data_IF_061437696669
#
_entry.id   IF_061437696669
#
_cell.length_a   1.000
_cell.length_b   1.000
_cell.length_c   1.000
_cell.angle_alpha   90.00
_cell.angle_beta   90.00
_cell.angle_gamma   90.00
#
_symmetry.space_group_name_H-M   'P 1'
#
loop_
_entity.id
_entity.type
_entity.pdbx_description
1 polymer ?
#
# COMPACT_ATOMS: atom_id res chain seq x y z
N UNK A 1 0.96 6.26 -19.68
CA UNK A 1 0.13 6.52 -18.27
C UNK A 1 0.75 5.43 -17.73
N UNK A 2 0.72 5.28 -16.49
CA UNK A 2 1.41 4.88 -15.11
C UNK A 2 0.35 3.78 -14.19
N UNK A 3 0.53 2.89 -14.30
CA UNK A 3 -0.59 2.05 -13.63
C UNK A 3 0.09 1.22 -12.51
N UNK A 4 -0.49 1.64 -11.67
CA UNK A 4 -0.06 0.73 -9.42
C UNK A 4 -1.16 0.00 -9.38
N UNK A 5 -0.86 -0.75 -8.65
CA UNK A 5 -2.00 -1.86 -7.79
C UNK A 5 -1.00 -1.88 -6.44
N UNK A 6 -2.38 -1.33 -5.36
CA UNK A 6 -1.40 -1.29 -3.77
C UNK A 6 -2.72 -2.00 -3.05
N UNK A 7 -2.15 -2.23 -1.79
CA UNK A 7 -2.79 -3.15 -1.12
C UNK A 7 -3.12 -2.73 0.03
N UNK A 8 -4.25 -3.09 0.50
CA UNK A 8 -4.68 -2.74 1.75
C UNK A 8 -5.12 -4.67 2.61
N UNK A 9 -4.40 -4.81 3.84
CA UNK A 9 -4.52 -6.23 4.33
C UNK A 9 -4.57 -5.52 5.60
N UNK A 10 -5.34 -5.77 6.45
CA UNK A 10 -6.21 -5.74 7.60
C UNK A 10 -6.43 -7.25 8.04
N UNK A 11 -5.44 -7.18 9.34
CA UNK A 11 -5.75 -8.26 10.05
C UNK A 11 -5.43 -8.04 12.58
N UNK A 12 -6.77 -8.93 12.61
CA UNK A 12 -6.04 -8.63 13.95
C UNK A 12 -6.09 -6.85 14.48
N UNK A 13 -6.98 -5.89 13.92
CA UNK A 13 -7.23 -4.62 14.32
C UNK A 13 -5.87 -3.97 13.58
N UNK A 14 -5.47 -4.51 13.10
CA UNK A 14 -3.98 -3.55 12.48
C UNK A 14 -3.49 -3.83 10.97
N UNK A 15 -3.00 -3.10 10.32
CA UNK A 15 -2.98 -2.43 8.63
C UNK A 15 -1.19 -2.64 8.40
N UNK A 16 -1.46 -3.80 7.75
CA UNK A 16 -0.08 -3.64 7.06
C UNK A 16 0.29 -2.29 5.87
N UNK A 17 1.36 -1.59 5.99
CA UNK A 17 2.00 -0.32 5.75
C UNK A 17 3.25 -1.00 5.31
N UNK A 18 4.11 0.18 4.17
CA UNK A 18 5.36 0.02 4.27
C UNK A 18 6.39 1.42 5.04
N UNK A 19 6.83 1.38 6.15
CA UNK A 19 7.82 2.25 6.29
C UNK A 19 8.44 3.03 5.42
N UNK A 20 8.77 4.49 5.16
CA UNK A 20 9.71 4.53 4.65
C UNK A 20 10.38 5.56 5.37
N UNK A 21 11.81 5.91 5.04
CA UNK A 21 13.01 6.99 5.28
C UNK A 21 13.39 7.30 3.83
N UNK A 22 13.19 7.81 3.87
CA UNK A 22 13.81 8.71 2.41
C UNK A 22 14.35 10.53 2.73
N UNK A 23 15.78 10.28 2.42
CA UNK A 23 16.36 11.40 2.60
C UNK A 23 16.12 11.94 4.37
N UNK A 24 15.45 13.17 4.62
CA UNK A 24 14.96 13.61 6.19
C UNK A 24 13.68 13.43 6.18
N UNK A 25 12.65 12.56 5.16
CA UNK A 25 11.63 12.50 5.51
C UNK A 25 11.40 10.95 5.97
N UNK A 26 10.30 10.71 6.68
CA UNK A 26 9.75 9.87 7.60
C UNK A 26 8.07 9.85 7.04
N UNK A 27 7.99 8.43 6.31
CA UNK A 27 5.96 8.34 6.33
C UNK A 27 5.81 6.57 5.89
N UNK A 28 4.27 6.65 5.39
CA UNK A 28 4.06 5.47 5.41
C UNK A 28 3.33 5.41 4.32
N UNK A 29 3.33 4.40 3.55
CA UNK A 29 2.31 3.88 2.26
C UNK A 29 2.06 2.68 2.44
N UNK A 30 0.79 2.15 1.50
CA UNK A 30 0.55 1.18 1.47
C UNK A 30 1.28 0.42 0.65
N UNK A 31 1.40 -1.32 0.31
CA UNK A 31 2.28 -2.23 0.07
C UNK A 31 1.61 -2.05 -1.42
N UNK A 32 2.43 -2.22 -2.71
CA UNK A 32 2.42 -2.04 -3.80
C UNK A 32 3.33 -1.61 -4.66
N UNK A 33 2.99 -2.19 -6.32
CA UNK A 33 3.71 -1.16 -6.97
C UNK A 33 2.99 -1.07 -8.18
N UNK A 34 4.10 -1.15 -9.31
CA UNK A 34 3.55 -1.24 -10.81
C UNK A 34 3.10 -2.41 -11.66
N UNK A 35 2.26 -1.72 -12.57
CA UNK A 35 1.54 -3.21 -13.24
C UNK A 35 2.32 -3.50 -14.04
N UNK A 36 2.74 -4.35 -14.02
CA UNK A 36 4.13 -5.04 -15.42
C UNK A 36 2.92 -5.06 -17.13
N UNK A 37 3.75 -4.82 -17.84
CA UNK A 37 3.17 -5.32 -19.46
C UNK A 37 2.28 -6.81 -19.27
N UNK A 38 1.46 -7.27 -19.68
CA UNK A 38 0.76 -7.95 -19.58
C UNK A 38 0.08 -8.83 -17.86
N UNK A 39 0.16 -7.77 -17.24
CA UNK A 39 -0.67 -8.34 -15.87
C UNK A 39 -1.80 -7.54 -15.69
N UNK A 40 -2.51 -7.62 -14.76
CA UNK A 40 -3.41 -6.85 -14.79
C UNK A 40 -3.56 -6.48 -13.53
N UNK A 41 -4.12 -5.09 -13.23
CA UNK A 41 -4.12 -4.78 -11.69
C UNK A 41 -4.36 -5.46 -10.22
N UNK A 42 -4.82 -6.79 -10.28
CA UNK A 42 -5.29 -8.03 -9.40
C UNK A 42 -3.73 -8.41 -9.23
N UNK A 43 -3.05 -8.71 -10.49
CA UNK A 43 -1.85 -9.87 -10.76
C UNK A 43 -0.74 -9.23 -9.89
N UNK A 44 -1.09 -8.11 -10.28
CA UNK A 44 0.30 -6.86 -10.04
C UNK A 44 0.16 -6.45 -8.36
N UNK A 45 -0.61 -6.41 -7.49
CA UNK A 45 -0.97 -6.39 -6.19
C UNK A 45 -0.76 -7.29 -5.34
N UNK A 46 -0.80 -8.67 -5.74
CA UNK A 46 -0.99 -9.94 -5.51
C UNK A 46 0.75 -10.41 -5.48
N UNK A 47 1.46 -9.90 -6.55
CA UNK A 47 2.89 -10.09 -6.67
C UNK A 47 3.92 -9.00 -6.21
N UNK A 48 3.32 -8.08 -6.05
CA UNK A 48 3.73 -6.68 -5.16
C UNK A 48 3.90 -6.95 -3.76
N UNK A 49 2.82 -7.84 -2.80
CA UNK A 49 2.90 -7.77 -1.55
C UNK A 49 3.26 -8.54 -1.40
N UNK A 50 3.35 -10.03 -2.09
CA UNK A 50 4.96 -11.17 -2.13
C UNK A 50 5.70 -10.79 -1.72
N UNK A 51 6.37 -9.56 -2.77
CA UNK A 51 7.81 -9.20 -2.74
C UNK A 51 7.76 -8.31 -1.75
N UNK A 52 7.06 -7.35 -1.45
CA UNK A 52 7.57 -6.29 -0.23
C UNK A 52 7.24 -7.18 1.34
N UNK A 53 6.36 -8.16 1.20
CA UNK A 53 6.24 -8.27 2.86
C UNK A 53 6.42 -9.84 2.82
N UNK A 54 6.46 -10.79 1.90
CA UNK A 54 6.29 -11.93 1.84
C UNK A 54 5.46 -12.72 2.45
N UNK A 55 3.94 -11.78 2.21
CA UNK A 55 2.51 -12.41 2.78
C UNK A 55 1.98 -12.86 1.33
N UNK A 56 1.11 -13.94 1.12
CA UNK A 56 0.39 -14.44 -0.06
C UNK A 56 -1.17 -13.89 0.41
N UNK A 57 -1.63 -13.12 -0.65
CA UNK A 57 -2.83 -12.54 -0.34
C UNK A 57 -3.91 -13.00 -1.71
N UNK A 58 -5.29 -12.70 -1.45
CA UNK A 58 -6.33 -12.99 -2.38
C UNK A 58 -7.35 -11.80 -2.15
N UNK A 59 -7.53 -11.28 -3.65
CA UNK A 59 -8.18 -10.12 -3.86
C UNK A 59 -9.36 -10.49 -3.29
N UNK A 60 -10.11 -9.26 -2.32
CA UNK A 60 -11.79 -9.95 -2.26
C UNK A 60 -12.06 -8.74 -3.01
N UNK A 61 -12.22 -7.23 -2.95
CA UNK A 61 -12.47 -6.32 -4.03
C UNK A 61 -11.31 -5.16 -3.97
N UNK A 62 -12.21 -4.20 -5.03
CA UNK A 62 -11.36 -2.62 -5.31
C UNK A 62 -11.66 -1.72 -4.12
N UNK A 63 -11.19 -1.27 -3.05
CA UNK A 63 -11.58 0.16 -2.39
C UNK A 63 -11.60 1.44 -2.95
N UNK A 64 -10.87 1.88 -3.86
CA UNK A 64 -10.51 2.56 -4.28
C UNK A 64 -9.55 2.92 -5.59
N UNK A 65 -9.84 3.49 -6.60
CA UNK A 65 -8.90 4.01 -7.63
C UNK A 65 -8.59 5.35 -7.72
N UNK A 66 -7.57 6.08 -7.69
CA UNK A 66 -6.56 7.37 -7.34
C UNK A 66 -6.41 7.54 -9.22
N UNK A 67 -6.89 8.60 -9.33
CA UNK A 67 -6.12 9.12 -9.89
C UNK A 67 -5.31 10.53 -10.21
N UNK A 68 -4.02 10.48 -10.46
CA UNK A 68 -3.30 11.62 -10.38
C UNK A 68 -2.31 11.92 -11.58
N UNK A 69 -2.78 13.12 -12.30
CA UNK A 69 -2.15 13.18 -13.88
C UNK A 69 -2.77 12.41 -14.60
N UNK A 70 -1.16 11.35 -14.74
CA UNK A 70 -0.89 10.44 -15.61
C UNK A 70 -0.78 9.13 -15.22
N UNK A 71 -1.04 9.15 -13.73
CA UNK A 71 -1.26 7.84 -13.24
C UNK A 71 -2.87 7.31 -12.45
N UNK A 72 -3.02 6.17 -12.58
CA UNK A 72 -3.89 5.68 -11.79
C UNK A 72 -3.44 4.37 -10.90
N UNK A 73 -4.18 4.71 -9.81
CA UNK A 73 -3.65 3.93 -8.17
C UNK A 73 -4.92 2.97 -8.16
N UNK A 74 -4.38 2.00 -8.23
CA UNK A 74 -5.90 0.87 -7.88
C UNK A 74 -5.22 0.23 -5.87
N UNK A 75 -6.36 0.20 -5.56
CA UNK A 75 -6.00 -0.02 -4.13
C UNK A 75 -7.17 -1.39 -3.90
N UNK A 76 -7.10 -2.33 -3.33
CA UNK A 76 -7.54 -3.35 -3.49
C UNK A 76 -7.40 -4.20 -2.01
N UNK A 77 -8.92 -4.34 -1.47
CA UNK A 77 -8.97 -5.21 0.21
C UNK A 77 -8.68 -6.55 -0.42
N UNK A 78 -7.50 -7.12 0.24
CA UNK A 78 -7.37 -8.44 0.45
C UNK A 78 -6.76 -9.08 1.72
N UNK A 79 -7.65 -10.38 1.53
CA UNK A 79 -7.31 -11.29 2.60
C UNK A 79 -5.79 -12.28 2.56
N UNK A 80 -5.29 -12.61 3.43
CA UNK A 80 -3.76 -13.37 3.79
C UNK A 80 -4.09 -15.19 3.20
N UNK A 81 -3.87 -15.58 2.62
CA UNK A 81 -3.87 -17.01 2.92
C UNK A 81 -2.86 -17.76 2.44
N UNK A 82 -1.46 -16.86 2.69
CA UNK A 82 -0.30 -17.35 3.29
C UNK A 82 0.77 -16.95 3.49
N UNK A 83 2.16 -17.46 3.57
CA UNK A 83 3.71 -16.44 3.53
C UNK A 83 4.03 -16.19 4.76
N UNK A 84 4.93 -15.76 4.74
CA UNK A 84 5.30 -15.35 6.10
C UNK A 84 5.76 -13.97 6.51
N UNK A 85 5.38 -12.74 7.42
CA UNK A 85 5.48 -11.57 6.93
C UNK A 85 7.18 -11.64 7.37
N UNK A 86 7.55 -10.54 6.65
CA UNK A 86 8.91 -10.16 6.99
C UNK A 86 9.79 -10.93 5.78
N UNK A 87 9.33 -11.85 5.04
CA UNK A 87 10.02 -12.57 4.15
C UNK A 87 10.21 -11.94 2.13
N UNK A 88 10.17 -11.28 2.66
CA UNK A 88 9.93 -10.85 0.94
C UNK A 88 11.32 -10.47 0.35
N UNK A 89 10.94 -10.31 -1.19
CA UNK A 89 12.62 -10.92 -1.92
C UNK A 89 12.83 -9.38 -2.35
N UNK A 90 11.75 -8.18 -2.64
CA UNK A 90 11.86 -7.28 -2.83
C UNK A 90 13.22 -6.31 -2.62
N UNK A 91 13.53 -5.48 -3.62
CA UNK A 91 14.82 -4.51 -3.58
C UNK A 91 14.58 -4.10 -2.20
N UNK A 92 13.00 -3.26 -2.11
CA UNK A 92 12.76 -2.02 -0.99
C UNK A 92 13.57 -2.98 0.48
N UNK A 93 13.77 -4.17 0.77
CA UNK A 93 14.35 -4.81 2.04
C UNK A 93 15.34 -4.33 2.10
N UNK A 94 16.20 -3.68 1.35
CA UNK A 94 18.02 -3.51 1.61
C UNK A 94 17.98 -2.19 2.40
N UNK A 95 18.90 -2.05 3.28
CA UNK A 95 19.28 -0.65 4.04
C UNK A 95 19.72 0.11 2.60
N UNK A 96 19.53 1.42 3.52
CA UNK A 96 19.61 2.35 2.19
C UNK A 96 21.18 2.64 1.95
N UNK A 97 21.39 3.18 0.76
CA UNK A 97 22.45 2.72 0.06
C UNK A 97 23.30 4.41 0.40
N UNK A 98 24.31 4.38 0.87
CA UNK A 98 25.01 5.58 1.14
C UNK A 98 25.18 6.48 0.40
N UNK A 99 25.38 5.65 -1.03
CA UNK A 99 25.57 6.51 -2.45
C UNK A 99 24.70 7.21 -3.09
N UNK A 100 23.62 6.42 -2.65
CA UNK A 100 21.89 6.73 -3.06
C UNK A 100 21.05 7.22 -2.26
N UNK A 101 21.28 8.43 -1.26
CA UNK A 101 20.30 8.62 -0.42
C UNK A 101 18.99 8.65 -0.83
N UNK A 102 18.63 8.96 -1.98
CA UNK A 102 16.87 8.87 -2.79
C UNK A 102 16.35 7.54 -2.64
N UNK A 103 16.87 6.46 -2.54
CA UNK A 103 16.45 5.07 -2.69
C UNK A 103 16.05 5.25 -0.92
N UNK A 104 16.55 5.35 -0.12
CA UNK A 104 15.84 5.30 1.40
C UNK A 104 15.98 3.79 1.76
N UNK A 105 15.20 3.86 2.72
CA UNK A 105 14.90 2.45 3.66
C UNK A 105 13.64 2.01 3.70
N UNK A 106 12.99 1.12 3.23
CA UNK A 106 11.26 0.58 2.62
C UNK A 106 11.32 -1.30 4.27
N UNK A 107 10.44 -0.52 4.78
CA UNK A 107 10.34 -1.43 6.22
C UNK A 107 8.77 -2.01 6.33
N UNK A 108 8.53 -2.83 5.97
CA UNK A 108 7.21 -3.46 6.24
C UNK A 108 6.98 -4.18 7.43
N UNK A 109 5.83 -3.06 8.06
CA UNK A 109 5.40 -2.84 9.10
C UNK A 109 3.36 -3.13 9.73
N UNK A 110 3.34 -3.05 10.81
CA UNK A 110 1.77 -3.59 10.97
C UNK A 110 1.73 -2.33 11.79
N UNK A 111 0.36 -1.37 11.48
CA UNK A 111 0.44 -0.55 12.28
C UNK A 111 -1.18 -0.99 12.76
N UNK A 112 -1.95 -0.35 14.02
CA UNK A 112 -2.69 -0.58 14.51
C UNK A 112 -4.11 0.59 13.99
N UNK A 113 -4.89 -0.01 13.82
CA UNK A 113 -6.27 1.06 12.76
C UNK A 113 -6.35 2.12 13.76
N UNK A 114 -6.65 2.42 15.39
CA UNK A 114 -6.53 2.76 15.77
C UNK A 114 -5.51 4.34 16.04
N UNK A 115 -4.44 3.93 15.43
CA UNK A 115 -3.14 5.24 15.63
C UNK A 115 -3.52 5.94 13.86
N UNK A 116 -3.79 5.57 12.95
CA UNK A 116 -3.80 6.13 11.55
C UNK A 116 -4.38 7.19 11.78
N UNK A 117 -5.81 7.77 12.43
CA UNK A 117 -6.15 9.17 12.44
C UNK A 117 -4.80 10.12 13.03
N UNK A 118 -4.13 9.43 13.88
CA UNK A 118 -2.70 10.04 14.69
C UNK A 118 -1.68 10.66 14.10
N UNK A 119 -1.54 9.76 12.70
CA UNK A 119 -0.56 9.73 11.66
C UNK A 119 -0.89 10.72 10.73
N UNK A 120 -0.29 12.17 10.47
CA UNK A 120 -0.50 12.90 9.52
C UNK A 120 0.09 12.49 8.09
N UNK A 121 1.14 11.40 8.07
CA UNK A 121 2.40 11.24 7.02
C UNK A 121 2.23 9.59 6.58
N UNK A 122 0.75 8.66 6.71
CA UNK A 122 0.04 8.06 6.21
C UNK A 122 -0.65 8.30 4.88
N UNK A 123 -0.01 7.62 3.65
CA UNK A 123 -0.52 8.23 1.91
C UNK A 123 -0.87 7.12 1.60
N UNK A 124 -2.04 7.17 0.58
CA UNK A 124 -2.60 8.10 0.43
C UNK A 124 -3.81 8.29 1.52
N UNK A 125 -3.93 9.77 1.81
CA UNK A 125 -4.54 10.17 2.68
C UNK A 125 -6.26 9.70 2.68
N UNK A 126 -6.65 9.49 2.03
CA UNK A 126 -7.98 8.98 1.54
C UNK A 126 -8.44 7.52 1.76
N UNK A 127 -7.49 6.65 1.29
CA UNK A 127 -6.86 5.62 1.91
C UNK A 127 -6.88 4.98 3.36
N UNK A 128 -6.19 6.02 4.08
CA UNK A 128 -5.67 5.83 5.45
C UNK A 128 -7.34 5.70 5.75
N UNK A 129 -7.81 7.09 5.68
CA UNK A 129 -9.25 7.07 6.31
C UNK A 129 -10.10 6.09 5.95
N UNK A 130 -10.56 5.54 5.05
CA UNK A 130 -11.10 4.46 4.95
C UNK A 130 -10.67 3.26 5.60
N UNK A 131 -9.55 2.52 5.82
CA UNK A 131 -8.81 1.59 6.76
C UNK A 131 -9.01 2.66 8.18
N UNK A 132 -9.45 3.27 8.61
CA UNK A 132 -9.58 3.69 9.94
C UNK A 132 -10.47 3.37 10.10
N UNK A 133 -12.09 3.86 9.20
CA UNK A 133 -13.27 3.87 9.15
C UNK A 133 -14.04 2.91 9.57
N UNK A 134 -13.06 1.43 8.80
CA UNK A 134 -13.39 0.27 8.38
C UNK A 134 -14.24 -0.17 9.96
N UNK A 135 -13.71 -0.26 11.15
CA UNK A 135 -14.14 -1.17 12.29
C UNK A 135 -15.41 -0.33 12.54
N UNK A 136 -15.70 0.67 12.55
CA UNK A 136 -17.06 1.40 12.60
C UNK A 136 -18.32 1.57 11.51
N UNK A 137 -17.52 2.24 10.23
CA UNK A 137 -18.44 2.07 9.97
C UNK A 137 -18.70 1.19 8.07
N UNK A 138 -17.63 0.46 8.36
CA UNK A 138 -17.18 -0.74 7.13
C UNK A 138 -16.85 -0.03 5.61
N UNK A 139 -16.70 -0.85 5.27
CA UNK A 139 -16.16 -0.17 3.72
C UNK A 139 -16.99 -0.01 2.79
N UNK A 140 -16.88 0.75 1.65
CA UNK A 140 -18.63 1.57 1.27
C UNK A 140 -18.49 0.29 -0.16
N UNK A 141 -19.51 0.67 -0.53
CA UNK A 141 -20.27 -0.47 -1.14
C UNK A 141 -19.30 -0.38 -2.52
N UNK A 142 -19.28 0.46 -3.02
CA UNK A 142 -18.38 1.01 -4.15
C UNK A 142 -17.60 1.33 -4.09
N UNK A 143 -16.00 1.32 -4.86
CA UNK A 143 -15.06 2.15 -5.24
C UNK A 143 -15.06 3.64 -4.57
N UNK A 144 -14.31 4.16 -4.06
CA UNK A 144 -14.46 5.33 -4.11
C UNK A 144 -13.34 5.82 -5.38
N UNK A 145 -14.04 6.87 -5.82
CA UNK A 145 -12.89 7.41 -7.29
C UNK A 145 -12.67 8.94 -6.56
N UNK A 146 -11.04 9.15 -6.82
CA UNK A 146 -10.31 10.03 -6.60
C UNK A 146 -9.66 10.70 -7.35
N UNK A 147 -9.75 11.50 -8.10
CA UNK A 147 -9.27 12.68 -9.08
C UNK A 147 -8.62 13.57 -8.78
N UNK A 148 -7.06 13.86 -8.61
CA UNK A 148 -6.44 14.87 -8.02
C UNK A 148 -5.75 15.60 -9.74
N UNK A 149 -5.39 16.77 -9.36
CA UNK A 149 -4.82 17.63 -10.84
C UNK A 149 -4.04 18.60 -9.85
N UNK A 150 -2.77 18.19 -10.73
CA UNK A 150 -1.39 19.09 -10.01
C UNK A 150 -1.93 20.35 -10.35
N UNK A 151 -1.90 21.63 -10.19
CA UNK A 151 -1.64 22.84 -10.31
C UNK A 151 -0.71 23.51 -10.87
#
# INVERSE_FOLDING_TARGET
MRVRADVVLIENGQVVLIERHRAEKHYYVFPGGGVDEGETPEQAAIREMEEETGLRVTIKRELAEIHFDLSVQHYFLVEKIGGEFGSGTGEEFTEADPDNPAQGIYIPTWMALAELPEHDNVYPAEVAKLAANSISAGWPKEPVLVVERMK
#
